data_IF_070858355058
#
_entry.id   IF_070858355058
#
_cell.length_a   1.000
_cell.length_b   1.000
_cell.length_c   1.000
_cell.angle_alpha   90.00
_cell.angle_beta   90.00
_cell.angle_gamma   90.00
#
_symmetry.space_group_name_H-M   'P 1'
#
loop_
_entity.id
_entity.type
_entity.pdbx_description
1 polymer ?
#
# COMPACT_ATOMS: atom_id res chain seq x y z
N UNK A 1 6.92 -4.22 24.49
CA UNK A 1 8.26 -3.88 23.65
C UNK A 1 7.93 -4.13 22.47
N UNK A 2 8.45 -3.04 21.76
CA UNK A 2 7.87 -2.13 20.66
C UNK A 2 8.12 -3.10 18.87
N UNK A 3 7.00 -3.68 18.57
CA UNK A 3 7.20 -4.55 17.12
C UNK A 3 6.98 -3.52 16.09
N UNK A 4 7.08 -2.26 16.37
CA UNK A 4 7.64 -0.97 15.66
C UNK A 4 9.14 -0.96 15.02
N UNK A 5 9.99 -1.32 16.18
CA UNK A 5 11.66 -1.36 16.05
C UNK A 5 11.97 -2.55 15.06
N UNK A 6 11.02 -3.65 14.54
CA UNK A 6 11.56 -4.55 14.03
C UNK A 6 11.74 -4.71 12.50
N UNK A 7 10.23 -4.23 12.37
CA UNK A 7 9.43 -3.89 10.96
C UNK A 7 11.07 -3.11 10.17
N UNK A 8 11.20 -1.90 10.83
CA UNK A 8 12.12 -0.97 9.71
C UNK A 8 13.71 -1.98 9.81
N UNK A 9 14.33 -2.64 10.56
CA UNK A 9 15.29 -3.16 10.46
C UNK A 9 15.20 -4.28 9.41
N UNK A 10 14.04 -4.80 9.19
CA UNK A 10 13.95 -5.74 8.52
C UNK A 10 14.25 -5.37 6.87
N UNK A 11 13.60 -4.28 6.61
CA UNK A 11 13.87 -3.38 5.30
C UNK A 11 15.09 -2.96 5.29
N UNK A 12 15.76 -2.22 6.27
CA UNK A 12 16.90 -1.86 6.36
C UNK A 12 18.10 -2.36 6.15
N UNK A 13 17.75 -3.95 6.21
CA UNK A 13 18.82 -4.98 6.26
C UNK A 13 18.58 -5.70 4.32
N UNK A 14 17.73 -5.36 3.65
CA UNK A 14 17.17 -5.52 2.25
C UNK A 14 17.99 -4.90 1.27
N UNK A 15 18.11 -3.57 1.80
CA UNK A 15 18.27 -2.45 1.04
C UNK A 15 18.51 -2.57 -0.69
N UNK A 16 19.62 -3.14 -0.72
CA UNK A 16 20.12 -3.22 -2.55
C UNK A 16 19.71 -4.32 -3.38
N UNK A 17 19.47 -5.55 -2.76
CA UNK A 17 18.91 -6.43 -3.16
C UNK A 17 17.03 -6.47 -3.07
N UNK A 18 16.15 -5.89 -2.46
CA UNK A 18 15.05 -5.09 -2.52
C UNK A 18 14.96 -4.89 -3.57
N UNK A 19 15.76 -3.68 -4.08
CA UNK A 19 14.87 -3.05 -5.49
C UNK A 19 14.83 -3.94 -6.22
N UNK A 20 15.91 -4.81 -6.97
CA UNK A 20 16.30 -5.54 -7.75
C UNK A 20 14.98 -7.09 -7.81
N UNK A 21 14.85 -7.27 -7.11
CA UNK A 21 14.07 -8.57 -6.77
C UNK A 21 12.73 -8.09 -6.72
N UNK A 22 12.46 -7.26 -5.79
CA UNK A 22 10.75 -7.11 -5.67
C UNK A 22 10.59 -6.02 -6.71
N UNK A 23 11.46 -5.10 -7.66
CA UNK A 23 10.80 -4.35 -8.65
C UNK A 23 10.07 -5.19 -9.83
N UNK A 24 10.80 -6.73 -10.08
CA UNK A 24 10.65 -7.28 -11.37
C UNK A 24 9.18 -8.26 -10.36
N UNK A 25 9.04 -8.81 -9.40
CA UNK A 25 8.31 -10.00 -9.01
C UNK A 25 6.78 -8.54 -8.95
N UNK A 26 6.97 -7.38 -8.33
CA UNK A 26 5.90 -6.75 -7.83
C UNK A 26 5.28 -5.86 -8.93
N UNK A 27 6.27 -5.80 -9.88
CA UNK A 27 5.84 -4.77 -11.20
C UNK A 27 4.28 -5.01 -11.62
N UNK A 28 3.68 -5.81 -12.23
CA UNK A 28 2.57 -6.02 -12.70
C UNK A 28 1.40 -5.54 -11.50
N UNK A 29 1.39 -5.64 -9.94
CA UNK A 29 0.38 -5.11 -9.34
C UNK A 29 0.51 -3.82 -9.05
N UNK A 30 1.99 -3.53 -9.29
CA UNK A 30 1.79 -1.36 -9.31
C UNK A 30 1.05 -1.08 -10.01
N UNK A 31 1.55 -1.74 -11.67
CA UNK A 31 1.18 -1.04 -13.12
C UNK A 31 -0.51 -1.41 -13.10
N UNK A 32 -1.38 -2.60 -12.40
CA UNK A 32 -2.66 -3.05 -12.39
C UNK A 32 -3.37 -1.69 -11.41
N UNK A 33 -2.96 -1.67 -10.10
CA UNK A 33 -3.09 -0.91 -9.09
C UNK A 33 -2.82 0.82 -9.96
N UNK A 34 -2.18 0.98 -10.58
CA UNK A 34 -2.45 2.62 -10.88
C UNK A 34 -3.44 2.66 -11.81
N UNK A 35 -3.02 1.91 -12.93
CA UNK A 35 -4.34 1.31 -13.84
C UNK A 35 -6.06 1.67 -13.44
N UNK A 36 -6.35 0.33 -12.52
CA UNK A 36 -7.35 0.48 -11.06
C UNK A 36 -7.73 2.38 -10.79
N UNK A 37 -6.57 2.69 -10.30
CA UNK A 37 -6.68 4.17 -9.84
C UNK A 37 -7.44 5.10 -10.42
N UNK A 38 -6.88 5.06 -11.84
CA UNK A 38 -7.31 5.96 -12.82
C UNK A 38 -7.84 7.27 -13.00
N UNK A 39 -6.32 7.82 -12.19
CA UNK A 39 -6.07 8.76 -11.29
C UNK A 39 -6.12 10.01 -12.27
N UNK A 40 -7.13 11.11 -12.32
CA UNK A 40 -7.29 12.32 -13.13
C UNK A 40 -6.38 13.88 -12.85
N UNK A 41 -6.16 14.33 -13.97
CA UNK A 41 -5.26 15.43 -13.69
C UNK A 41 -6.30 16.40 -12.96
N UNK A 42 -5.32 16.98 -11.40
CA UNK A 42 -5.61 17.70 -10.60
C UNK A 42 -6.14 17.19 -9.76
N UNK A 43 -5.76 15.87 -9.37
CA UNK A 43 -6.52 15.18 -8.33
C UNK A 43 -5.54 14.75 -7.22
N UNK A 44 -5.30 15.08 -6.05
CA UNK A 44 -4.36 14.93 -5.04
C UNK A 44 -4.64 12.98 -4.22
N UNK A 45 -3.63 12.45 -4.94
CA UNK A 45 -2.79 11.22 -4.27
C UNK A 45 -2.12 10.84 -3.06
N UNK A 46 -2.08 9.86 -2.20
CA UNK A 46 -1.54 9.51 -1.26
C UNK A 46 -1.47 8.18 -1.83
N UNK A 47 0.51 7.98 -1.36
CA UNK A 47 0.41 6.41 -1.36
C UNK A 47 1.33 6.38 -0.29
N UNK A 48 0.45 5.29 0.63
CA UNK A 48 0.91 4.83 1.58
C UNK A 48 1.72 3.52 1.56
N UNK A 49 3.22 4.03 2.46
CA UNK A 49 3.97 2.65 2.33
C UNK A 49 4.91 2.82 0.22
N UNK A 50 5.61 3.89 0.46
CA UNK A 50 5.69 4.44 -0.82
C UNK A 50 7.06 3.91 -0.64
N UNK A 51 7.66 3.29 -0.06
CA UNK A 51 8.73 2.59 -0.27
C UNK A 51 10.15 3.20 -0.64
N UNK A 52 10.70 2.47 -2.00
CA UNK A 52 11.95 3.26 -2.33
C UNK A 52 11.63 4.47 -3.87
N UNK A 53 9.70 4.10 -4.18
CA UNK A 53 9.45 5.01 -5.22
C UNK A 53 8.95 4.56 -6.17
N UNK A 54 9.08 3.43 -6.17
CA UNK A 54 8.87 2.03 -7.39
C UNK A 54 7.75 2.64 -8.74
N UNK A 55 6.86 2.77 -7.64
CA UNK A 55 4.99 3.56 -8.44
C UNK A 55 5.49 4.99 -8.72
N UNK A 56 5.90 5.79 -8.13
CA UNK A 56 6.07 7.07 -8.36
C UNK A 56 6.24 7.36 -10.11
N UNK A 57 6.95 6.73 -10.42
CA UNK A 57 7.15 7.01 -12.24
C UNK A 57 5.79 6.93 -13.38
N UNK A 58 5.08 6.11 -12.54
CA UNK A 58 3.78 5.48 -13.49
C UNK A 58 2.74 6.59 -12.59
N UNK A 59 2.93 7.55 -12.40
CA UNK A 59 1.67 8.15 -11.63
C UNK A 59 1.77 9.53 -12.89
N UNK A 60 0.78 10.11 -13.19
CA UNK A 60 0.47 11.46 -14.19
C UNK A 60 1.35 12.38 -13.51
N UNK A 61 1.57 13.36 -14.21
CA UNK A 61 2.50 14.47 -13.50
C UNK A 61 1.85 15.58 -13.50
N UNK A 62 0.92 15.33 -13.99
CA UNK A 62 -0.74 16.64 -13.69
C UNK A 62 -1.04 16.83 -12.39
N UNK A 63 -0.94 15.15 -11.55
CA UNK A 63 -1.59 15.22 -10.33
C UNK A 63 -0.70 15.07 -9.09
N UNK A 64 -0.94 15.38 -8.37
CA UNK A 64 -0.18 16.12 -6.31
C UNK A 64 -0.40 14.55 -5.97
N UNK A 65 0.67 14.28 -5.87
CA UNK A 65 1.31 12.64 -5.12
C UNK A 65 2.16 12.81 -4.16
N UNK A 66 1.45 12.83 -2.80
CA UNK A 66 1.93 12.49 -1.19
C UNK A 66 2.29 11.12 -1.29
N UNK A 67 3.68 10.60 -0.97
CA UNK A 67 4.11 9.59 -0.94
C UNK A 67 4.63 9.17 0.87
N UNK A 68 4.21 8.27 1.70
CA UNK A 68 4.24 8.32 2.65
C UNK A 68 5.12 6.97 3.54
N UNK A 69 6.48 6.95 4.27
CA UNK A 69 6.61 5.55 4.16
C UNK A 69 6.96 5.63 5.88
N UNK A 70 7.40 4.81 6.77
CA UNK A 70 8.03 4.73 7.89
C UNK A 70 9.22 5.08 8.29
N UNK A 71 10.10 4.43 7.10
CA UNK A 71 11.31 4.20 6.58
C UNK A 71 12.02 5.04 6.32
N UNK A 72 12.84 6.06 7.07
CA UNK A 72 13.37 7.03 6.49
C UNK A 72 14.82 6.77 5.44
N UNK A 73 15.27 5.74 5.32
CA UNK A 73 15.92 5.01 4.16
C UNK A 73 15.77 4.54 3.18
N UNK A 74 13.55 4.18 3.43
CA UNK A 74 13.66 3.86 1.83
C UNK A 74 13.01 4.89 1.24
N UNK A 75 12.66 6.27 1.93
CA UNK A 75 12.54 7.90 1.56
C UNK A 75 13.77 8.32 0.78
N UNK A 76 15.21 8.19 1.46
CA UNK A 76 16.24 8.30 0.39
C UNK A 76 16.25 8.31 -0.98
N UNK A 77 15.74 6.79 -0.75
CA UNK A 77 15.97 6.68 -2.29
C UNK A 77 14.81 6.86 -3.26
N UNK A 78 13.24 6.76 -2.31
CA UNK A 78 12.60 7.30 -3.42
C UNK A 78 13.10 9.41 -3.43
N UNK A 79 13.38 9.58 -2.68
CA UNK A 79 14.04 11.22 -3.35
C UNK A 79 15.29 11.11 -4.10
N UNK A 80 15.88 10.19 -4.54
CA UNK A 80 16.57 10.16 -4.87
C UNK A 80 16.02 10.21 -6.23
N UNK A 81 15.18 9.06 -6.15
CA UNK A 81 14.28 9.11 -7.93
C UNK A 81 13.62 9.92 -8.55
N UNK A 82 12.95 10.83 -7.24
CA UNK A 82 12.19 12.22 -7.68
C UNK A 82 12.89 13.22 -8.35
N UNK A 83 14.23 12.69 -7.54
CA UNK A 83 15.50 13.99 -8.41
C UNK A 83 15.99 13.65 -9.60
N UNK A 84 16.06 12.41 -9.62
CA UNK A 84 16.67 11.54 -10.84
C UNK A 84 15.74 11.31 -12.32
N UNK A 85 14.28 11.88 -12.30
CA UNK A 85 13.33 11.36 -12.80
C UNK A 85 12.43 13.11 -12.99
N UNK A 86 12.85 13.98 -12.22
CA UNK A 86 12.28 15.06 -11.92
C UNK A 86 11.10 15.35 -11.70
N UNK A 87 10.52 14.52 -11.02
CA UNK A 87 8.92 14.50 -10.24
C UNK A 87 8.80 15.33 -9.51
N UNK A 88 8.54 16.58 -10.30
CA UNK A 88 8.18 18.07 -9.49
C UNK A 88 6.50 17.85 -8.48
N UNK A 89 5.82 17.37 -8.86
CA UNK A 89 4.43 17.22 -8.40
C UNK A 89 5.01 16.15 -7.46
N UNK A 90 5.73 15.57 -6.87
CA UNK A 90 5.84 14.77 -5.49
C UNK A 90 6.39 14.87 -4.52
N UNK A 91 5.85 14.38 -3.27
CA UNK A 91 6.16 15.04 -2.03
C UNK A 91 6.53 13.80 -1.25
N UNK A 92 7.46 13.46 0.01
CA UNK A 92 7.85 12.64 0.40
C UNK A 92 7.95 13.12 1.60
N UNK A 93 7.36 12.09 2.56
CA UNK A 93 7.60 12.31 4.34
C UNK A 93 7.68 11.03 4.77
N UNK A 94 8.16 11.14 5.92
CA UNK A 94 8.17 10.21 7.23
C UNK A 94 7.41 9.66 8.46
N UNK A 95 6.54 9.27 8.08
CA UNK A 95 5.42 8.90 8.58
C UNK A 95 4.73 7.49 9.31
N UNK A 96 3.89 7.27 10.08
CA UNK A 96 3.69 6.30 10.80
C UNK A 96 1.93 6.03 9.78
N UNK A 97 1.67 4.44 9.07
CA UNK A 97 0.34 4.87 8.53
C UNK A 97 -0.85 4.37 9.24
N UNK A 98 -0.10 4.48 10.82
CA UNK A 98 -1.08 3.71 11.70
C UNK A 98 -1.60 5.33 12.22
N UNK A 99 -1.16 6.39 12.22
CA UNK A 99 -1.25 7.41 12.92
C UNK A 99 -0.97 8.75 11.93
N UNK A 100 -1.78 9.20 10.93
CA UNK A 100 -1.84 9.80 10.21
C UNK A 100 -1.54 11.64 10.45
N UNK A 101 -0.86 12.40 10.00
CA UNK A 101 -1.14 13.60 10.33
C UNK A 101 -1.53 14.83 9.50
N UNK A 102 -2.63 14.10 8.41
CA UNK A 102 -3.11 14.24 7.45
C UNK A 102 -4.50 14.91 8.34
N UNK A 103 -5.49 16.34 7.54
CA UNK A 103 -6.79 16.47 7.81
C UNK A 103 -7.84 15.41 6.96
N UNK A 104 -9.07 15.26 7.41
CA UNK A 104 -9.78 14.53 7.03
C UNK A 104 -10.26 14.90 5.65
N UNK A 105 -10.25 13.57 4.77
CA UNK A 105 -10.82 14.22 3.44
C UNK A 105 -9.74 14.61 2.39
N UNK A 106 -8.71 14.57 3.18
CA UNK A 106 -7.92 15.63 2.29
C UNK A 106 -7.13 14.87 0.89
N UNK A 107 -7.42 13.85 0.54
CA UNK A 107 -7.34 12.86 -0.83
C UNK A 107 -8.67 12.16 -1.72
N UNK A 108 -8.65 12.55 -3.01
CA UNK A 108 -9.40 11.85 -3.99
C UNK A 108 -8.97 10.60 -4.17
N UNK A 109 -7.83 10.12 -3.73
CA UNK A 109 -7.36 8.64 -4.18
C UNK A 109 -6.38 8.51 -3.07
N UNK A 110 -6.42 7.49 -2.79
CA UNK A 110 -5.20 6.88 -2.12
C UNK A 110 -4.91 5.06 -2.58
N UNK A 111 -3.46 5.11 -2.25
CA UNK A 111 -3.17 3.69 -2.98
C UNK A 111 -1.81 3.25 -1.38
N UNK A 112 -2.50 2.03 -1.04
CA UNK A 112 -1.17 1.11 -0.34
C UNK A 112 -0.88 -0.09 -1.16
N UNK A 113 0.59 -0.26 -1.22
CA UNK A 113 0.75 -1.43 -2.18
C UNK A 113 1.85 -2.21 -1.18
N UNK A 114 1.15 -3.37 -0.68
CA UNK A 114 2.19 -4.29 -0.12
C UNK A 114 2.48 -4.05 1.31
N UNK A 115 1.49 -3.14 1.68
CA UNK A 115 1.66 -2.30 3.02
C UNK A 115 0.60 -2.92 4.19
N UNK A 116 -0.53 -3.19 3.80
CA UNK A 116 -1.45 -3.70 4.54
C UNK A 116 -0.95 -4.53 5.36
N UNK A 117 -0.79 -5.74 4.80
CA UNK A 117 -0.27 -7.02 5.43
C UNK A 117 0.90 -7.06 6.36
N UNK A 118 1.85 -5.78 6.29
CA UNK A 118 2.65 -5.68 7.03
C UNK A 118 3.26 -4.99 8.44
N UNK A 119 1.96 -4.17 8.35
CA UNK A 119 1.51 -3.62 9.45
C UNK A 119 1.40 -3.98 10.52
N UNK A 120 1.32 -3.42 11.99
CA UNK A 120 1.28 -4.62 13.20
C UNK A 120 -0.20 -4.42 13.16
N UNK A 121 -0.97 -3.41 13.30
CA UNK A 121 -2.43 -3.10 12.92
C UNK A 121 -2.91 -2.90 11.29
N UNK A 122 -3.27 -3.89 10.31
CA UNK A 122 -4.28 -4.00 8.88
C UNK A 122 -5.11 -2.77 9.51
N UNK A 123 -6.32 -3.35 10.53
CA UNK A 123 -7.62 -2.26 10.43
C UNK A 123 -6.99 -0.88 10.60
N UNK A 124 -6.06 -0.24 11.59
CA UNK A 124 -6.21 0.79 12.44
C UNK A 124 -5.00 1.77 10.69
N UNK A 125 -4.05 0.67 10.22
CA UNK A 125 -4.40 1.77 8.89
C UNK A 125 -5.31 1.73 7.54
N UNK A 126 -6.36 1.01 7.37
CA UNK A 126 -7.31 1.24 6.56
C UNK A 126 -8.05 2.22 7.01
N UNK A 127 -8.43 2.14 8.59
CA UNK A 127 -9.23 3.48 9.41
C UNK A 127 -8.26 4.82 8.80
N UNK A 128 -7.09 4.68 9.25
CA UNK A 128 -6.76 6.14 8.70
C UNK A 128 -6.54 6.15 7.05
N UNK A 129 -6.39 5.36 6.31
CA UNK A 129 -6.54 5.73 4.96
C UNK A 129 -8.02 6.18 4.98
N UNK A 130 -8.90 5.82 5.16
CA UNK A 130 -10.42 6.10 5.14
C UNK A 130 -11.04 7.38 5.58
N UNK A 131 -9.77 7.61 6.88
CA UNK A 131 -10.24 9.16 7.05
C UNK A 131 -9.64 10.22 6.37
N UNK A 132 -8.31 10.20 5.49
CA UNK A 132 -7.63 11.15 4.55
C UNK A 132 -8.36 10.83 3.57
N UNK A 133 -9.50 9.99 3.04
CA UNK A 133 -9.28 10.21 1.69
C UNK A 133 -10.74 10.46 1.77
N UNK A 134 -10.93 11.34 0.63
CA UNK A 134 -12.62 12.07 0.52
C UNK A 134 -13.34 10.69 0.84
N UNK A 135 -15.11 11.17 0.80
CA UNK A 135 -16.01 10.64 0.27
C UNK A 135 -16.05 9.88 -0.99
N UNK A 136 -16.54 8.76 -1.04
CA UNK A 136 -16.62 8.48 -2.60
C UNK A 136 -15.31 8.96 -3.58
N UNK A 137 -13.84 9.43 -2.51
CA UNK A 137 -12.78 8.75 -2.83
C UNK A 137 -12.44 7.04 -3.63
N UNK A 138 -11.21 7.21 -4.12
CA UNK A 138 -10.78 5.86 -4.80
C UNK A 138 -9.53 5.33 -3.83
N UNK A 139 -9.78 4.19 -3.91
CA UNK A 139 -8.67 3.48 -2.69
C UNK A 139 -8.40 2.38 -3.33
N UNK A 140 -7.14 2.20 -3.48
CA UNK A 140 -6.33 0.86 -4.08
C UNK A 140 -5.40 0.41 -2.91
N UNK A 141 -5.78 -0.91 -2.81
CA UNK A 141 -4.78 -2.25 -2.00
C UNK A 141 -4.19 -2.98 -2.81
N UNK A 142 -2.90 -3.43 -3.06
CA UNK A 142 -2.16 -4.63 -3.62
C UNK A 142 -1.45 -5.15 -2.36
N UNK A 143 -2.58 -6.62 -2.16
CA UNK A 143 -1.99 -7.20 -0.93
C UNK A 143 -2.39 -8.31 -1.52
N UNK A 144 -1.37 -9.63 -0.60
CA UNK A 144 -2.14 -10.67 -0.26
C UNK A 144 -2.67 -11.00 0.15
N UNK A 145 -4.32 -11.61 0.55
CA UNK A 145 -5.61 -11.80 1.38
C UNK A 145 -5.80 -13.23 1.08
N UNK A 146 -5.86 -13.29 2.30
CA UNK A 146 -6.36 -15.48 2.68
C UNK A 146 -7.17 -15.71 1.35
N UNK A 147 -6.56 -16.88 0.84
CA UNK A 147 -7.22 -17.65 0.17
C UNK A 147 -9.21 -17.85 0.54
N UNK A 148 -9.96 -17.88 -0.04
CA UNK A 148 -10.97 -18.98 -0.47
C UNK A 148 -10.93 -20.14 -0.51
N UNK A 149 -9.92 -20.55 -0.85
CA UNK A 149 -9.71 -22.34 -1.14
C UNK A 149 -9.10 -22.86 0.34
N UNK A 150 -10.28 -23.72 0.65
CA UNK A 150 -9.65 -24.16 2.32
C UNK A 150 -8.48 -24.89 2.49
N UNK A 151 -7.90 -25.66 1.52
CA UNK A 151 -6.36 -25.91 1.15
C UNK A 151 -5.21 -24.96 1.73
N UNK A 152 -5.45 -24.33 0.47
CA UNK A 152 -4.50 -23.25 0.47
C UNK A 152 -4.42 -22.04 1.90
N UNK A 153 -6.15 -22.06 2.27
CA UNK A 153 -6.28 -21.08 3.14
C UNK A 153 -5.47 -21.96 4.88
N UNK A 154 -5.52 -22.88 4.97
CA UNK A 154 -5.21 -23.86 6.12
C UNK A 154 -3.04 -23.80 5.95
N UNK A 155 -2.77 -23.57 4.88
CA UNK A 155 -1.23 -23.87 4.12
C UNK A 155 -0.78 -22.37 4.83
N UNK A 156 -1.41 -21.11 4.84
CA UNK A 156 -1.39 -20.04 4.68
C UNK A 156 -1.53 -19.40 6.58
N UNK A 157 -2.42 -20.25 6.90
CA UNK A 157 -2.38 -20.51 8.75
C UNK A 157 -1.14 -20.67 9.19
N UNK A 158 -1.01 -22.22 8.60
CA UNK A 158 0.48 -22.78 8.93
C UNK A 158 1.85 -22.25 9.07
N UNK A 159 1.86 -21.40 7.96
CA UNK A 159 3.20 -20.48 7.68
C UNK A 159 3.51 -19.32 8.03
N UNK A 160 2.29 -18.45 8.69
CA UNK A 160 1.96 -17.26 9.19
C UNK A 160 2.55 -16.91 10.13
N UNK A 161 3.12 -17.97 11.09
CA UNK A 161 3.74 -17.70 11.98
C UNK A 161 5.00 -17.50 11.32
N UNK A 162 6.02 -18.06 10.87
CA UNK A 162 7.51 -18.23 10.22
C UNK A 162 7.56 -16.43 9.25
N UNK A 163 6.31 -16.59 8.41
CA UNK A 163 5.83 -15.06 7.74
C UNK A 163 6.11 -13.87 8.36
N UNK A 164 5.32 -13.46 10.00
CA UNK A 164 5.25 -12.39 10.43
C UNK A 164 6.29 -12.21 11.06
N UNK A 165 7.39 -13.34 11.15
CA UNK A 165 8.71 -12.95 11.61
C UNK A 165 9.40 -12.26 10.72
N UNK A 166 8.78 -12.02 8.91
CA UNK A 166 9.53 -11.19 8.29
C UNK A 166 8.61 -10.44 7.86
N UNK A 167 7.86 -9.59 8.40
CA UNK A 167 7.06 -8.62 8.67
C UNK A 167 5.85 -8.89 7.27
N UNK A 168 5.32 -9.72 6.95
CA UNK A 168 4.27 -10.28 6.22
C UNK A 168 3.16 -11.43 7.18
N UNK A 169 1.96 -10.61 6.58
CA UNK A 169 0.52 -11.57 7.00
C UNK A 169 0.09 -12.02 6.07
N UNK A 170 -0.04 -13.25 6.40
CA UNK A 170 -0.38 -14.13 5.25
C UNK A 170 -2.23 -14.80 4.95
N UNK A 171 -2.41 -14.41 6.33
CA UNK A 171 -4.00 -14.30 6.72
C UNK A 171 -4.81 -13.05 7.04
N UNK A 172 -4.21 -11.85 5.96
CA UNK A 172 -5.24 -11.29 5.97
C UNK A 172 -6.67 -11.27 5.22
N UNK A 173 -7.67 -10.77 6.10
CA UNK A 173 -9.20 -11.41 5.13
C UNK A 173 -9.70 -10.03 4.34
N UNK A 174 -9.93 -9.93 3.47
CA UNK A 174 -10.59 -8.55 2.43
C UNK A 174 -11.80 -8.31 3.14
N UNK A 175 -12.57 -9.27 3.42
CA UNK A 175 -14.49 -9.11 3.32
C UNK A 175 -14.20 -7.97 4.79
N UNK A 176 -13.82 -8.95 5.96
CA UNK A 176 -14.21 -8.25 7.16
C UNK A 176 -13.37 -6.72 7.08
N UNK A 177 -12.10 -7.01 6.14
CA UNK A 177 -11.55 -5.47 6.08
C UNK A 177 -12.18 -3.93 5.45
N UNK A 178 -12.84 -4.86 4.76
CA UNK A 178 -13.46 -3.76 3.92
C UNK A 178 -15.16 -3.06 4.54
N UNK A 179 -15.63 -4.29 5.19
CA UNK A 179 -16.98 -4.36 5.81
C UNK A 179 -16.89 -3.42 6.74
N UNK A 180 -15.71 -3.44 7.84
CA UNK A 180 -15.79 -2.79 9.17
C UNK A 180 -15.07 -1.15 8.81
N UNK A 181 -14.78 -0.82 7.37
CA UNK A 181 -14.43 0.54 7.31
C UNK A 181 -15.28 1.27 6.51
N UNK A 182 -16.86 0.69 5.61
CA UNK A 182 -17.45 1.25 4.96
C UNK A 182 -16.71 1.33 3.63
N UNK A 183 -15.93 0.75 3.04
CA UNK A 183 -15.34 -0.14 1.45
C UNK A 183 -16.17 -0.14 0.87
N UNK A 184 -16.87 0.09 -0.29
CA UNK A 184 -17.53 -0.66 -1.26
C UNK A 184 -16.50 -0.87 -2.66
N UNK A 185 -16.35 -2.56 -2.61
CA UNK A 185 -15.39 -3.35 -3.61
C UNK A 185 -15.89 -3.17 -5.18
N UNK A 186 -15.43 -2.23 -6.05
CA UNK A 186 -15.55 -1.85 -7.24
C UNK A 186 -15.10 -2.71 -8.38
N UNK A 187 -13.70 -3.42 -8.39
CA UNK A 187 -13.13 -4.32 -8.94
C UNK A 187 -12.02 -4.69 -8.15
N UNK A 188 -11.49 -6.22 -8.70
CA UNK A 188 -10.42 -7.11 -8.13
C UNK A 188 -9.92 -7.66 -9.29
N UNK A 189 -8.99 -7.41 -9.24
CA UNK A 189 -7.30 -8.15 -10.24
C UNK A 189 -6.47 -9.24 -9.42
N UNK A 190 -5.87 -10.53 -9.92
CA UNK A 190 -4.99 -11.03 -9.98
C UNK A 190 -3.86 -10.84 -10.18
N UNK A 191 -2.95 -10.60 -9.42
CA UNK A 191 -1.83 -9.91 -10.07
C UNK A 191 -0.12 -10.90 -9.49
N UNK A 192 1.12 -10.72 -10.05
CA UNK A 192 1.85 -11.26 -9.77
C UNK A 192 2.43 -13.02 -9.68
N UNK A 193 3.35 -13.18 -9.51
CA UNK A 193 3.87 -14.51 -9.36
C UNK A 193 2.61 -15.46 -9.23
N UNK A 194 1.66 -16.04 -10.03
CA UNK A 194 1.52 -17.17 -9.38
C UNK A 194 -0.33 -16.69 -9.24
N UNK A 195 -0.37 -15.13 -9.84
CA UNK A 195 -2.07 -14.95 -9.15
C UNK A 195 -1.93 -14.88 -7.77
N UNK A 196 -1.03 -14.63 -6.92
CA UNK A 196 -1.58 -15.28 -5.40
C UNK A 196 -1.85 -13.84 -4.91
N UNK A 197 -1.36 -12.28 -5.26
CA UNK A 197 -1.49 -11.29 -4.91
C UNK A 197 -2.80 -10.87 -5.63
N UNK A 198 -3.60 -9.90 -4.93
CA UNK A 198 -4.63 -8.76 -5.37
C UNK A 198 -4.77 -7.30 -5.46
N UNK A 199 -4.96 -6.83 -6.52
CA UNK A 199 -5.24 -5.47 -6.24
C UNK A 199 -6.45 -5.17 -6.45
N UNK A 200 -6.98 -4.39 -5.71
CA UNK A 200 -8.29 -4.35 -5.44
C UNK A 200 -8.77 -2.46 -5.30
N UNK A 201 -9.47 -2.05 -6.10
CA UNK A 201 -10.15 -1.04 -5.99
C UNK A 201 -11.58 -1.08 -5.38
N UNK A 202 -11.55 -0.05 -4.27
CA UNK A 202 -12.56 0.22 -3.22
C UNK A 202 -12.82 1.88 -3.74
N UNK A 203 -14.77 2.12 -3.43
CA UNK A 203 -14.62 3.62 -2.55
C UNK A 203 -15.04 3.75 -1.74
N UNK A 204 -14.40 4.77 -1.13
CA UNK A 204 -14.78 5.32 0.23
C UNK A 204 -16.54 5.25 0.53
N UNK A 205 -16.63 4.73 1.18
CA UNK A 205 -18.45 4.88 0.82
C UNK A 205 -18.88 5.84 2.64
N UNK A 206 -18.02 6.42 2.83
CA UNK A 206 -18.18 7.18 4.42
C UNK A 206 -19.70 8.05 4.37
N UNK A 207 -20.42 8.45 4.80
CA UNK A 207 -20.99 9.20 5.00
C UNK A 207 -20.37 10.64 5.09
N UNK A 208 -20.89 11.70 4.29
CA UNK A 208 -20.15 13.21 4.27
C UNK A 208 -20.74 13.45 5.76
#
# INVERSE_FOLDING_TARGET
>A
MDNHYSIEKIYDRWGKFYDIFFKKIFSEGRNVGVELLQLKSDEKLLEVGVGTGLSLPLYPNTSEIIGIDISSKMLEKAEEKVRDLHLENVTLSVMNAQEMKFPDNSFDCVTACYVVSAAPDPQKVVSEICCVCKPNGRIVFINHFKSQNFFLAKFEELINGACKKIGWETTLDLDPLLKSNNLSLIAQERVNVFNYWKAVLCLNSKKK
#
